data_IF_135437668424
#
_entry.id   IF_135437668424
#
_cell.length_a   1.000
_cell.length_b   1.000
_cell.length_c   1.000
_cell.angle_alpha   90.00
_cell.angle_beta   90.00
_cell.angle_gamma   90.00
#
_symmetry.space_group_name_H-M   'P 1'
#
loop_
_entity.id
_entity.type
_entity.pdbx_description
1 polymer ?
#
# COMPACT_ATOMS: atom_id res chain seq x y z
N UNK A 1 1.30 21.50 -7.43
CA UNK A 1 1.63 22.18 -6.19
C UNK A 1 2.60 21.08 -5.68
N UNK A 2 3.44 21.43 -4.90
CA UNK A 2 4.62 20.85 -4.23
C UNK A 2 3.89 19.50 -3.59
N UNK A 3 4.41 18.63 -3.07
CA UNK A 3 4.18 17.48 -2.03
C UNK A 3 4.79 18.15 -0.81
N UNK A 4 4.42 17.97 0.44
CA UNK A 4 4.95 18.58 1.40
C UNK A 4 4.88 17.49 2.97
N UNK A 5 3.97 16.71 2.67
CA UNK A 5 3.59 15.56 3.70
C UNK A 5 4.73 14.39 2.63
N UNK A 6 4.89 13.53 4.26
CA UNK A 6 5.75 12.36 4.10
C UNK A 6 4.52 11.08 5.06
N UNK A 7 5.16 9.93 4.67
CA UNK A 7 4.56 9.12 4.82
C UNK A 7 5.58 7.73 5.08
N UNK A 8 6.30 7.55 6.12
CA UNK A 8 7.19 6.55 6.84
C UNK A 8 6.47 5.04 7.39
N UNK A 9 7.04 4.45 6.42
CA UNK A 9 6.37 3.14 6.30
C UNK A 9 7.60 2.06 7.27
N UNK A 10 7.14 1.10 7.88
CA UNK A 10 7.92 0.48 8.51
C UNK A 10 7.51 -1.48 7.30
N UNK A 11 8.40 -1.98 6.99
CA UNK A 11 7.86 -3.06 6.08
C UNK A 11 8.95 -4.17 5.62
N UNK A 12 8.31 -5.64 5.82
CA UNK A 12 9.55 -6.41 6.30
C UNK A 12 10.08 -6.36 4.59
N UNK A 13 11.52 -6.80 4.65
CA UNK A 13 12.63 -6.90 3.76
C UNK A 13 11.94 -7.73 2.59
N UNK A 14 11.62 -9.18 2.85
CA UNK A 14 10.54 -9.88 1.95
C UNK A 14 9.99 -8.86 1.41
N UNK A 15 8.96 -9.11 2.40
CA UNK A 15 6.80 -7.87 1.80
C UNK A 15 7.67 -6.86 0.45
N UNK A 16 8.93 -6.42 0.89
CA UNK A 16 9.14 -4.94 -0.09
C UNK A 16 9.62 -5.20 -0.78
N UNK A 17 10.74 -6.68 -1.30
CA UNK A 17 11.29 -7.13 -2.24
C UNK A 17 10.72 -7.51 -3.04
N UNK A 18 9.13 -8.44 -3.03
CA UNK A 18 8.60 -8.92 -3.61
C UNK A 18 7.43 -7.63 -4.46
N UNK A 19 6.91 -7.02 -3.32
CA UNK A 19 6.35 -6.02 -3.82
C UNK A 19 7.02 -5.16 -5.00
N UNK A 20 8.39 -4.80 -4.65
CA UNK A 20 9.02 -4.20 -5.99
C UNK A 20 9.40 -4.82 -7.14
N UNK A 21 9.31 -6.20 -6.75
CA UNK A 21 9.25 -7.03 -7.75
C UNK A 21 8.34 -7.02 -8.76
N UNK A 22 6.86 -7.11 -7.97
CA UNK A 22 6.11 -7.43 -8.60
C UNK A 22 5.36 -6.04 -9.65
N UNK A 23 5.72 -4.89 -8.72
CA UNK A 23 4.94 -3.83 -9.50
C UNK A 23 5.91 -3.42 -10.17
N UNK A 24 7.16 -3.56 -10.40
CA UNK A 24 8.03 -2.86 -11.67
C UNK A 24 7.53 -3.92 -13.14
N UNK A 25 7.39 -5.04 -12.67
CA UNK A 25 6.51 -5.54 -13.75
C UNK A 25 5.33 -5.04 -14.01
N UNK A 26 4.82 -3.74 -13.89
CA UNK A 26 3.49 -2.93 -14.41
C UNK A 26 3.76 -1.55 -14.72
N UNK A 27 5.85 -1.66 -14.33
CA UNK A 27 5.97 -0.57 -14.94
C UNK A 27 6.08 0.67 -13.48
N UNK A 28 5.46 0.31 -12.59
CA UNK A 28 5.57 1.31 -11.41
C UNK A 28 6.42 1.12 -10.36
N UNK A 29 6.28 1.90 -9.67
CA UNK A 29 7.19 2.04 -7.97
C UNK A 29 6.17 1.46 -7.10
N UNK A 30 7.03 1.07 -5.92
CA UNK A 30 6.34 1.24 -4.78
C UNK A 30 5.50 2.02 -4.41
N UNK A 31 6.08 3.35 -4.23
CA UNK A 31 5.87 4.30 -4.65
C UNK A 31 4.48 4.96 -4.92
N UNK A 32 4.50 4.72 -6.34
CA UNK A 32 3.24 4.82 -7.10
C UNK A 32 2.49 4.43 -6.62
N UNK A 33 2.78 2.74 -6.19
CA UNK A 33 1.45 1.78 -6.17
C UNK A 33 0.69 2.35 -4.70
N UNK A 34 1.21 2.91 -3.63
CA UNK A 34 0.75 3.34 -2.52
C UNK A 34 0.27 4.90 -2.78
N UNK A 35 0.12 5.88 -3.43
CA UNK A 35 -0.33 6.88 -3.88
C UNK A 35 -1.35 6.44 -4.65
N UNK A 36 -1.36 5.44 -5.29
CA UNK A 36 -2.89 4.82 -6.64
C UNK A 36 -3.55 4.52 -5.43
N UNK A 37 -3.19 3.52 -4.33
CA UNK A 37 -4.17 2.78 -3.49
C UNK A 37 -4.60 3.69 -2.49
N UNK A 38 -4.05 5.11 -2.24
CA UNK A 38 -4.76 6.18 -1.22
C UNK A 38 -5.58 6.94 -1.88
N UNK A 39 -5.06 7.48 -3.18
CA UNK A 39 -6.24 7.56 -3.80
C UNK A 39 -7.44 7.25 -4.53
N UNK A 40 -7.23 5.95 -4.31
CA UNK A 40 -8.47 5.02 -4.65
C UNK A 40 -9.15 4.90 -3.75
N UNK A 41 -8.94 4.94 -2.29
CA UNK A 41 -9.56 4.66 -1.28
C UNK A 41 -10.23 5.77 -0.69
N UNK A 42 -9.72 7.04 -1.28
CA UNK A 42 -9.93 8.45 -1.13
C UNK A 42 -11.62 8.53 -2.19
N UNK A 43 -11.09 8.00 -3.45
CA UNK A 43 -12.21 8.52 -3.74
C UNK A 43 -13.56 7.34 -3.48
N UNK A 44 -13.11 6.17 -3.43
CA UNK A 44 -14.13 4.99 -2.68
C UNK A 44 -15.24 5.44 -1.67
N UNK A 45 -14.91 6.12 -0.65
CA UNK A 45 -14.60 6.51 0.74
C UNK A 45 -14.31 5.65 1.31
N UNK A 46 -13.63 4.70 1.59
CA UNK A 46 -12.78 3.67 2.21
C UNK A 46 -12.24 2.50 1.29
N UNK A 47 -11.78 1.29 1.89
CA UNK A 47 -10.96 0.75 1.19
C UNK A 47 -11.95 -0.26 0.12
N UNK A 48 -10.82 0.09 -0.80
CA UNK A 48 -11.16 -0.60 -2.53
C UNK A 48 -11.74 -2.04 -2.48
N UNK A 49 -11.47 -2.38 -0.91
CA UNK A 49 -11.81 -4.13 -0.67
C UNK A 49 -11.94 -4.29 0.75
N UNK A 50 -12.61 -5.63 0.83
CA UNK A 50 -12.65 -6.08 2.00
C UNK A 50 -11.75 -6.35 3.02
N UNK A 51 -11.30 -6.09 3.90
CA UNK A 51 -10.27 -6.02 4.74
C UNK A 51 -10.21 -7.25 5.59
N UNK A 52 -9.67 -7.68 5.23
CA UNK A 52 -9.61 -9.41 6.12
C UNK A 52 -7.99 -9.81 6.60
N UNK A 53 -7.99 -10.46 7.85
CA UNK A 53 -6.75 -10.05 8.24
C UNK A 53 -7.07 -11.36 9.05
N UNK A 54 -6.23 -12.66 8.64
CA UNK A 54 -6.52 -13.89 9.37
C UNK A 54 -5.75 -13.94 10.68
N UNK A 55 -4.73 -13.10 11.20
CA UNK A 55 -4.08 -12.95 12.15
C UNK A 55 -4.40 -12.00 13.23
N UNK A 56 -5.29 -11.26 12.64
CA UNK A 56 -5.52 -9.78 13.29
C UNK A 56 -6.25 -10.68 14.55
N UNK A 57 -7.10 -11.12 14.36
CA UNK A 57 -7.79 -11.13 16.04
C UNK A 57 -7.24 -12.22 16.53
N UNK A 58 -7.31 -12.01 16.72
CA UNK A 58 -6.58 -12.62 17.52
C UNK A 58 -6.32 -12.64 18.21
N UNK A 59 -6.24 -11.58 18.80
CA UNK A 59 -6.17 -11.53 19.50
C UNK A 59 -6.19 -11.39 19.99
N UNK A 60 -6.48 -11.16 20.11
CA UNK A 60 -6.89 -10.74 20.32
C UNK A 60 -6.75 -10.69 20.28
#
# INVERSE_FOLDING_TARGET
MAKTANINLRIEPETKAEAESLFSSFGISVTDAINIFLNTAIMNGGFPFPIVQPNFNKET
#
